data_IF_139730464729
#
_entry.id   IF_139730464729
#
_cell.length_a   1.000
_cell.length_b   1.000
_cell.length_c   1.000
_cell.angle_alpha   90.00
_cell.angle_beta   90.00
_cell.angle_gamma   90.00
#
_symmetry.space_group_name_H-M   'P 1'
#
loop_
_entity.id
_entity.type
_entity.pdbx_description
1 polymer ?
#
# COMPACT_ATOMS: atom_id res chain seq x y z
N UNK A 1 -5.66 11.34 2.00
CA UNK A 1 -5.41 9.48 2.62
C UNK A 1 -6.27 9.82 3.75
N UNK A 2 -7.18 8.26 3.39
CA UNK A 2 -7.94 7.61 5.06
C UNK A 2 -7.11 7.87 5.88
N UNK A 3 -8.01 8.14 6.78
CA UNK A 3 -7.43 7.54 8.22
C UNK A 3 -7.63 6.00 8.75
N UNK A 4 -6.54 4.75 8.76
CA UNK A 4 -7.22 3.41 9.11
C UNK A 4 -8.65 3.46 9.63
N UNK A 5 -9.06 4.46 10.67
CA UNK A 5 -10.43 4.56 11.62
C UNK A 5 -11.68 4.35 10.39
N UNK A 6 -11.46 4.95 9.17
CA UNK A 6 -12.50 5.69 8.41
C UNK A 6 -12.20 4.03 7.29
N UNK A 7 -11.41 3.19 7.34
CA UNK A 7 -11.31 1.99 6.62
C UNK A 7 -11.31 1.02 7.02
N UNK A 8 -11.44 0.41 8.52
CA UNK A 8 -11.11 -0.40 9.35
C UNK A 8 -12.21 -1.52 8.98
N UNK A 9 -11.80 -2.31 8.58
CA UNK A 9 -13.47 -3.53 8.00
C UNK A 9 -14.09 -3.93 9.32
N UNK A 10 -13.62 -4.10 10.71
CA UNK A 10 -14.42 -4.03 11.89
C UNK A 10 -15.56 -2.86 11.99
N UNK A 11 -15.14 -2.05 11.19
CA UNK A 11 -16.20 -0.85 11.29
C UNK A 11 -17.42 -0.89 10.29
N UNK A 12 -17.36 -1.63 9.22
CA UNK A 12 -18.17 -1.87 8.34
C UNK A 12 -18.61 -3.53 8.04
N UNK A 13 -19.78 -3.58 8.23
CA UNK A 13 -20.56 -4.92 7.80
C UNK A 13 -19.99 -5.29 6.06
N UNK A 14 -19.70 -6.17 5.50
CA UNK A 14 -19.73 -6.47 4.37
C UNK A 14 -20.05 -7.87 3.86
N UNK A 15 -21.00 -8.28 3.03
CA UNK A 15 -21.45 -9.42 2.37
C UNK A 15 -20.57 -9.49 0.72
N UNK A 16 -19.39 -10.03 0.96
CA UNK A 16 -18.99 -10.61 -0.45
C UNK A 16 -20.46 -11.56 -1.67
N UNK A 17 -20.87 -12.42 -1.12
CA UNK A 17 -21.98 -12.95 -1.41
C UNK A 17 -23.12 -11.67 -2.52
N UNK A 18 -23.47 -10.87 -1.61
CA UNK A 18 -24.53 -9.89 -2.38
C UNK A 18 -23.58 -8.73 -2.87
N UNK A 19 -22.09 -8.37 -3.28
CA UNK A 19 -21.76 -7.36 -3.44
C UNK A 19 -21.86 -7.07 -5.40
N UNK A 20 -21.72 -8.30 -6.11
CA UNK A 20 -22.27 -8.11 -7.35
C UNK A 20 -23.98 -7.88 -7.92
N UNK A 21 -24.81 -8.04 -7.07
CA UNK A 21 -26.04 -7.73 -6.89
C UNK A 21 -26.24 -5.96 -6.65
N UNK A 22 -25.79 -5.43 -5.56
CA UNK A 22 -25.61 -4.60 -5.06
C UNK A 22 -25.02 -3.58 -6.03
N UNK A 23 -23.72 -3.59 -6.83
CA UNK A 23 -23.23 -2.89 -7.74
C UNK A 23 -23.69 -3.23 -8.78
N UNK A 24 -24.64 -4.14 -9.50
CA UNK A 24 -25.52 -4.01 -10.25
C UNK A 24 -26.53 -2.67 -10.22
N UNK A 25 -27.22 -2.93 -8.93
CA UNK A 25 -27.69 -1.60 -8.73
C UNK A 25 -27.51 -0.21 -8.53
N UNK A 26 -26.23 -0.24 -8.03
CA UNK A 26 -25.71 0.88 -8.14
C UNK A 26 -25.13 1.65 -8.95
N UNK A 27 -24.35 0.55 -9.91
CA UNK A 27 -23.70 1.42 -11.41
C UNK A 27 -24.68 2.32 -12.42
N UNK A 28 -23.61 3.32 -12.42
CA UNK A 28 -23.92 4.30 -13.15
C UNK A 28 -23.62 4.08 -15.06
N UNK A 29 -24.09 4.27 -15.93
CA UNK A 29 -24.05 3.63 -17.01
C UNK A 29 -22.81 3.51 -17.63
N UNK A 30 -22.47 2.31 -17.85
CA UNK A 30 -21.35 1.66 -18.31
C UNK A 30 -21.23 2.30 -19.58
N UNK A 31 -19.62 3.12 -20.07
CA UNK A 31 -19.55 3.79 -21.62
C UNK A 31 -18.98 2.56 -22.23
N UNK A 32 -19.46 2.99 -23.53
CA UNK A 32 -18.92 2.34 -24.53
C UNK A 32 -17.84 1.46 -24.54
N UNK A 33 -16.86 0.35 -24.63
CA UNK A 33 -15.55 -0.07 -24.59
C UNK A 33 -14.52 1.09 -25.44
N UNK A 34 -13.51 1.24 -25.16
CA UNK A 34 -12.34 2.52 -25.80
C UNK A 34 -11.91 1.28 -26.91
N UNK A 35 -11.54 1.71 -28.03
CA UNK A 35 -10.95 0.86 -28.63
C UNK A 35 -9.56 0.96 -28.43
N UNK A 36 -9.23 -0.40 -28.31
CA UNK A 36 -7.93 -0.89 -27.50
C UNK A 36 -6.88 0.01 -28.25
N UNK A 37 -5.94 0.92 -27.97
CA UNK A 37 -4.65 1.48 -28.64
C UNK A 37 -3.67 0.31 -29.42
N UNK A 38 -3.72 0.65 -30.45
CA UNK A 38 -2.87 -0.22 -31.42
C UNK A 38 -1.72 0.33 -30.57
N UNK A 39 -0.08 -0.41 -30.65
CA UNK A 39 1.04 -0.06 -30.33
C UNK A 39 1.35 1.76 -30.51
N UNK A 40 1.29 2.63 -29.76
CA UNK A 40 1.56 4.04 -29.71
C UNK A 40 2.35 4.82 -30.97
N UNK A 41 2.69 3.38 -31.57
CA UNK A 41 3.83 4.46 -32.96
C UNK A 41 3.23 4.58 -33.77
N UNK A 42 1.89 4.59 -34.29
CA UNK A 42 1.09 5.34 -35.24
C UNK A 42 -0.20 5.16 -35.38
N UNK A 43 -0.81 6.03 -34.09
CA UNK A 43 -1.96 6.48 -34.05
C UNK A 43 -2.01 8.04 -34.54
N UNK A 44 -2.83 8.36 -35.63
CA UNK A 44 -3.54 9.46 -36.35
C UNK A 44 -3.67 10.56 -35.10
N UNK A 45 -3.99 11.86 -35.68
CA UNK A 45 -4.80 12.84 -34.52
C UNK A 45 -6.22 12.63 -34.34
N UNK A 46 -7.39 11.90 -35.09
CA UNK A 46 -8.72 11.45 -34.61
C UNK A 46 -8.14 10.47 -33.86
N UNK A 47 -7.59 9.04 -33.92
CA UNK A 47 -7.39 8.62 -32.95
C UNK A 47 -6.65 8.56 -31.63
N UNK A 48 -6.11 9.76 -32.00
CA UNK A 48 -5.64 10.46 -30.27
C UNK A 48 -6.64 11.09 -29.80
N UNK A 49 -7.20 11.94 -30.32
CA UNK A 49 -8.58 12.80 -29.96
C UNK A 49 -9.40 11.31 -29.69
N UNK A 50 -9.84 10.76 -30.09
CA UNK A 50 -10.81 9.23 -29.51
C UNK A 50 -10.40 8.55 -28.67
N UNK A 51 -9.23 8.08 -28.02
CA UNK A 51 -8.47 7.58 -26.98
C UNK A 51 -8.64 8.15 -26.07
N UNK A 52 -7.62 10.24 -25.70
CA UNK A 52 -8.25 10.90 -24.75
C UNK A 52 -9.88 10.99 -23.80
N UNK A 53 -10.78 10.63 -25.27
CA UNK A 53 -12.24 11.31 -24.94
C UNK A 53 -12.97 9.78 -24.44
N UNK A 54 -12.08 8.83 -24.88
CA UNK A 54 -12.53 7.88 -23.51
C UNK A 54 -12.20 7.61 -22.67
N UNK A 55 -10.48 7.91 -22.22
CA UNK A 55 -9.92 7.87 -21.12
C UNK A 55 -10.59 9.14 -20.11
N UNK A 56 -11.48 10.15 -20.57
CA UNK A 56 -12.11 11.35 -19.83
C UNK A 56 -13.30 10.13 -19.40
N UNK A 57 -14.25 10.10 -19.98
CA UNK A 57 -15.24 9.11 -19.80
C UNK A 57 -14.86 7.96 -19.05
N UNK A 58 -14.19 7.08 -18.96
CA UNK A 58 -13.86 5.93 -18.50
C UNK A 58 -13.64 6.59 -16.64
N UNK A 59 -12.78 7.79 -16.89
CA UNK A 59 -12.32 8.57 -15.24
C UNK A 59 -13.59 8.87 -14.92
N UNK A 60 -14.51 9.44 -15.63
CA UNK A 60 -15.85 10.29 -14.92
C UNK A 60 -16.66 9.07 -14.29
N UNK A 61 -16.79 7.78 -15.18
CA UNK A 61 -17.52 6.29 -14.72
C UNK A 61 -16.83 6.61 -14.02
N UNK A 62 -15.61 5.82 -13.34
CA UNK A 62 -14.69 5.68 -12.10
C UNK A 62 -15.25 6.77 -11.07
N UNK A 63 -14.69 7.59 -10.53
CA UNK A 63 -16.01 8.63 -10.25
C UNK A 63 -16.65 8.12 -9.81
N UNK A 64 -17.59 8.44 -10.61
CA UNK A 64 -19.02 8.19 -10.11
C UNK A 64 -19.42 6.46 -9.66
N UNK A 65 -18.63 5.66 -10.09
CA UNK A 65 -18.64 4.34 -9.64
C UNK A 65 -18.00 4.21 -8.04
N UNK A 66 -17.23 5.20 -7.66
CA UNK A 66 -16.67 5.37 -6.69
C UNK A 66 -17.42 6.00 -5.66
N UNK A 67 -18.17 7.26 -5.75
CA UNK A 67 -18.72 7.81 -5.05
C UNK A 67 -20.38 6.86 -4.57
N UNK A 68 -20.44 6.05 -5.99
CA UNK A 68 -22.23 4.88 -5.71
C UNK A 68 -21.47 4.09 -4.71
N UNK A 69 -20.48 3.28 -4.73
CA UNK A 69 -19.99 2.48 -3.86
C UNK A 69 -19.74 3.17 -2.29
N UNK A 70 -19.05 4.67 -2.24
CA UNK A 70 -18.89 4.62 -0.77
C UNK A 70 -20.30 5.75 -0.32
N UNK A 71 -21.07 6.09 -0.84
CA UNK A 71 -22.48 6.27 -1.10
C UNK A 71 -23.36 4.41 0.22
N UNK A 72 -23.15 3.89 -0.56
CA UNK A 72 -23.30 2.29 0.22
C UNK A 72 -23.02 2.26 1.11
N UNK A 73 -21.51 1.80 1.15
CA UNK A 73 -20.85 0.89 1.74
C UNK A 73 -20.01 1.95 2.64
N UNK A 74 -20.13 2.96 2.81
CA UNK A 74 -18.93 4.05 3.66
C UNK A 74 -17.67 4.00 3.07
N UNK A 75 -16.81 5.11 3.58
CA UNK A 75 -15.55 5.50 3.20
C UNK A 75 -14.47 4.22 3.00
N UNK A 76 -14.70 3.42 3.76
CA UNK A 76 -13.62 2.02 3.41
C UNK A 76 -14.05 1.46 1.88
N UNK A 77 -15.01 1.71 0.65
CA UNK A 77 -15.21 1.12 -0.18
C UNK A 77 -14.24 2.15 -1.24
N UNK A 78 -14.04 3.57 -1.22
CA UNK A 78 -12.98 4.25 -2.09
C UNK A 78 -11.79 3.81 -2.55
N UNK A 79 -11.68 2.54 -1.85
CA UNK A 79 -10.00 1.76 -2.33
C UNK A 79 -10.29 0.65 -3.63
N UNK A 80 -11.60 0.35 -3.74
CA UNK A 80 -11.72 -0.70 -4.29
C UNK A 80 -10.81 -0.63 -5.92
N UNK A 81 -10.77 0.43 -6.68
CA UNK A 81 -9.89 0.49 -7.80
C UNK A 81 -8.39 1.12 -7.40
N UNK A 82 -8.16 0.48 -6.03
CA UNK A 82 -6.59 0.46 -5.56
C UNK A 82 -6.48 -0.66 -5.04
N UNK A 83 -7.27 -1.93 -5.29
CA UNK A 83 -6.92 -3.18 -4.70
C UNK A 83 -5.86 -3.52 -5.20
N UNK A 84 -5.86 -4.87 -4.72
CA UNK A 84 -4.41 -5.86 -5.09
C UNK A 84 -5.17 -6.20 -6.44
N UNK A 85 -4.10 -6.23 -7.73
CA UNK A 85 -3.92 -6.90 -9.22
C UNK A 85 -5.29 -5.74 -9.86
N UNK A 86 -5.43 -4.83 -9.18
CA UNK A 86 -6.39 -4.06 -9.71
C UNK A 86 -5.44 -3.15 -11.09
N UNK A 87 -6.30 -3.38 -12.14
CA UNK A 87 -5.67 -2.41 -13.50
C UNK A 87 -6.50 -1.47 -13.64
N UNK A 88 -6.76 -1.08 -12.76
CA UNK A 88 -7.68 0.45 -12.99
C UNK A 88 -7.63 1.65 -12.79
N UNK A 89 -6.09 1.47 -12.52
CA UNK A 89 -5.38 2.43 -12.89
C UNK A 89 -5.22 3.28 -14.74
N UNK A 90 -5.63 2.15 -15.58
CA UNK A 90 -5.79 2.26 -17.34
C UNK A 90 -7.11 2.10 -17.48
N UNK A 91 -7.89 2.42 -16.67
CA UNK A 91 -9.41 2.13 -16.72
C UNK A 91 -10.23 1.97 -18.46
N UNK A 92 -9.57 2.99 -18.93
CA UNK A 92 -9.95 2.49 -21.10
C UNK A 92 -9.77 1.49 -21.20
N UNK A 93 -8.58 0.61 -20.66
CA UNK A 93 -8.27 -0.67 -21.31
C UNK A 93 -8.53 -1.91 -20.13
N UNK A 94 -9.57 -1.59 -19.64
CA UNK A 94 -10.74 -2.71 -19.02
C UNK A 94 -11.78 -2.18 -19.51
N UNK A 95 -12.30 -1.28 -19.86
CA UNK A 95 -14.22 -1.28 -19.88
C UNK A 95 -14.18 -2.38 -21.18
N UNK A 96 -14.86 -3.27 -21.34
CA UNK A 96 -14.87 -4.27 -21.90
C UNK A 96 -16.87 -4.14 -22.44
N UNK A 97 -17.58 -4.73 -21.79
CA UNK A 97 -19.08 -4.64 -21.56
C UNK A 97 -19.24 -4.63 -20.41
N UNK A 98 -20.99 -4.08 -20.48
CA UNK A 98 -21.44 -3.48 -19.15
C UNK A 98 -21.34 -4.91 -18.30
N UNK A 99 -22.15 -5.75 -18.12
CA UNK A 99 -21.88 -6.74 -17.34
C UNK A 99 -20.71 -7.49 -17.03
N UNK A 100 -19.40 -7.11 -18.01
CA UNK A 100 -18.30 -7.46 -17.34
C UNK A 100 -17.62 -6.64 -16.36
N UNK A 101 -17.61 -5.57 -16.58
CA UNK A 101 -16.88 -4.35 -16.42
C UNK A 101 -17.74 -4.26 -14.62
N UNK A 102 -18.63 -4.99 -14.88
CA UNK A 102 -19.60 -4.41 -13.29
C UNK A 102 -19.22 -6.12 -12.71
N UNK A 103 -18.68 -6.97 -13.14
CA UNK A 103 -18.48 -7.81 -12.54
C UNK A 103 -16.78 -7.59 -11.70
N UNK A 104 -16.20 -7.03 -12.86
CA UNK A 104 -14.76 -6.68 -12.80
C UNK A 104 -14.59 -6.07 -11.54
N UNK A 105 -15.52 -4.62 -11.33
CA UNK A 105 -15.84 -4.22 -10.08
C UNK A 105 -16.45 -5.04 -8.88
N UNK A 106 -17.03 -5.79 -8.81
CA UNK A 106 -17.34 -6.60 -7.86
C UNK A 106 -16.16 -7.21 -7.56
N UNK A 107 -15.55 -8.23 -8.36
CA UNK A 107 -13.91 -8.52 -7.75
C UNK A 107 -13.10 -7.65 -7.08
N UNK A 108 -12.90 -6.13 -7.44
CA UNK A 108 -11.99 -5.76 -6.87
C UNK A 108 -12.44 -4.89 -5.87
N UNK A 109 -13.63 -4.96 -5.82
CA UNK A 109 -14.55 -4.87 -4.13
C UNK A 109 -13.84 -5.74 -3.20
N UNK A 110 -14.49 -7.07 -3.82
CA UNK A 110 -13.92 -8.00 -2.69
C UNK A 110 -12.43 -7.93 -2.44
N UNK A 111 -11.95 -8.46 -3.30
CA UNK A 111 -10.25 -7.85 -3.31
C UNK A 111 -9.52 -6.87 -2.21
N UNK A 112 -9.86 -5.72 -2.37
CA UNK A 112 -9.44 -4.75 -1.80
C UNK A 112 -10.26 -4.88 -0.13
N UNK A 113 -11.63 -5.39 0.05
CA UNK A 113 -11.93 -5.64 1.73
C UNK A 113 -10.80 -6.83 1.85
N UNK A 114 -10.85 -8.32 1.09
CA UNK A 114 -10.00 -9.00 2.01
C UNK A 114 -8.60 -8.22 2.47
N UNK A 115 -8.30 -7.59 1.54
CA UNK A 115 -6.63 -6.68 1.75
C UNK A 115 -6.78 -5.95 3.24
N UNK A 116 -8.18 -5.40 3.24
CA UNK A 116 -8.02 -4.59 4.45
C UNK A 116 -8.40 -5.48 5.83
N UNK A 117 -8.80 -6.93 5.57
CA UNK A 117 -8.97 -7.80 6.87
C UNK A 117 -7.53 -8.38 6.83
N UNK A 118 -6.79 -8.34 6.17
CA UNK A 118 -5.66 -8.99 6.43
C UNK A 118 -4.80 -8.00 6.95
N UNK A 119 -4.60 -6.65 6.64
CA UNK A 119 -4.30 -5.09 7.24
C UNK A 119 -4.27 -5.34 8.54
N UNK A 120 -5.94 -5.59 9.06
CA UNK A 120 -6.59 -5.47 10.11
C UNK A 120 -5.88 -6.43 11.23
N UNK A 121 -5.36 -7.69 10.38
CA UNK A 121 -5.02 -8.71 11.58
C UNK A 121 -3.60 -8.49 11.87
N UNK A 122 -2.86 -8.06 10.80
CA UNK A 122 -1.76 -7.00 11.36
C UNK A 122 -1.46 -6.03 12.42
N UNK A 123 -2.37 -4.98 12.51
CA UNK A 123 -2.69 -4.65 13.12
C UNK A 123 -3.15 -4.69 14.90
N UNK A 124 -4.27 -5.78 14.71
CA UNK A 124 -3.76 -6.47 16.34
C UNK A 124 -3.14 -6.75 16.55
N UNK A 125 -1.58 -7.56 16.01
CA UNK A 125 -0.59 -7.83 16.42
C UNK A 125 0.27 -6.86 16.53
N UNK A 126 0.78 -5.88 16.08
CA UNK A 126 1.35 -4.78 15.96
C UNK A 126 1.65 -3.88 17.27
N UNK A 127 0.19 -3.26 16.77
CA UNK A 127 -0.66 -2.68 17.89
C UNK A 127 -0.01 -2.66 19.24
N UNK A 128 -0.64 -3.53 20.16
CA UNK A 128 -0.18 -4.05 21.47
C UNK A 128 1.16 -4.51 21.71
N UNK A 129 1.63 -5.02 20.65
CA UNK A 129 3.01 -5.05 20.42
C UNK A 129 4.51 -3.39 20.65
N UNK A 130 3.69 -3.32 19.93
CA UNK A 130 4.17 -1.50 19.76
C UNK A 130 3.87 -0.75 21.47
N UNK A 131 2.96 -0.63 22.12
CA UNK A 131 2.60 -0.80 23.51
C UNK A 131 2.85 -1.01 24.17
N UNK A 132 3.56 -2.16 24.00
CA UNK A 132 4.40 -3.25 25.77
C UNK A 132 5.58 -2.52 25.43
N UNK A 133 6.30 -2.35 24.13
CA UNK A 133 7.69 -1.94 23.90
C UNK A 133 7.77 -0.67 24.26
N UNK A 134 7.25 -0.06 24.38
CA UNK A 134 7.06 1.49 24.66
C UNK A 134 7.33 1.72 26.13
N UNK A 135 6.66 0.56 26.79
CA UNK A 135 6.56 0.57 28.59
C UNK A 135 7.89 -0.30 28.97
N UNK A 136 8.92 -0.88 27.78
CA UNK A 136 9.93 -1.86 28.35
C UNK A 136 10.68 -1.05 28.19
N UNK A 137 10.44 0.46 27.14
CA UNK A 137 11.75 1.58 27.13
C UNK A 137 11.97 2.00 25.80
N UNK A 138 12.94 2.56 25.29
CA UNK A 138 13.31 3.60 24.47
C UNK A 138 14.23 2.55 23.14
N UNK A 139 14.97 1.60 23.72
CA UNK A 139 15.42 0.94 22.81
C UNK A 139 14.51 -0.65 22.72
N UNK A 140 13.82 -0.99 23.36
CA UNK A 140 12.55 -1.72 22.67
C UNK A 140 11.93 -1.20 22.14
N UNK A 141 10.89 0.03 22.45
CA UNK A 141 10.18 1.01 21.41
C UNK A 141 10.79 1.18 19.73
N UNK A 142 12.10 1.20 19.77
CA UNK A 142 12.71 1.55 18.53
C UNK A 142 13.06 0.31 17.82
N UNK A 143 13.20 -1.18 18.50
CA UNK A 143 13.48 -2.24 17.73
C UNK A 143 11.81 -2.76 17.65
N UNK A 144 10.82 -2.25 18.04
CA UNK A 144 9.03 -2.68 17.50
C UNK A 144 9.13 -1.76 16.51
N UNK A 145 9.42 -0.43 16.71
CA UNK A 145 8.84 0.09 15.70
C UNK A 145 9.51 -0.43 14.17
N UNK A 146 11.04 -0.77 13.94
CA UNK A 146 12.03 -1.15 13.19
C UNK A 146 11.13 -2.02 12.55
N UNK A 147 11.20 -3.17 13.30
CA UNK A 147 10.32 -4.65 12.96
C UNK A 147 8.73 -4.02 12.26
N UNK A 148 7.65 -3.80 13.20
CA UNK A 148 6.83 -3.38 12.83
C UNK A 148 6.69 -2.18 10.79
N UNK A 149 7.70 -1.58 11.10
CA UNK A 149 7.88 -0.68 9.29
C UNK A 149 8.20 -2.39 8.45
N UNK A 150 9.40 -2.75 8.87
CA UNK A 150 9.89 -3.55 7.99
C UNK A 150 8.83 -4.42 7.98
N UNK A 151 8.03 -5.50 8.25
CA UNK A 151 7.29 -5.99 8.07
C UNK A 151 5.68 -5.19 7.18
N UNK A 152 5.48 -3.96 7.20
CA UNK A 152 4.39 -3.38 6.41
C UNK A 152 4.81 -3.04 5.25
N UNK A 153 6.14 -2.59 5.23
CA UNK A 153 7.26 -2.22 4.05
C UNK A 153 7.11 -3.72 3.04
N UNK A 154 7.73 -4.50 3.05
CA UNK A 154 7.90 -6.43 2.82
C UNK A 154 5.81 -6.71 2.08
N UNK A 155 4.72 -6.02 3.07
CA UNK A 155 3.75 -6.93 2.86
C UNK A 155 3.43 -5.31 1.47
N UNK A 156 3.36 -4.36 2.04
CA UNK A 156 3.25 -3.22 0.94
C UNK A 156 3.98 -3.47 -0.35
N UNK A 157 4.96 -4.16 -0.62
CA UNK A 157 5.75 -4.35 -1.60
C UNK A 157 5.36 -5.48 -2.36
N UNK A 158 5.24 -6.71 -1.66
CA UNK A 158 4.84 -7.78 -2.38
C UNK A 158 3.26 -7.54 -3.14
N UNK A 159 2.74 -6.02 -2.73
CA UNK A 159 1.63 -6.10 -3.38
C UNK A 159 0.98 -5.14 -4.73
N UNK A 160 2.69 -4.51 -5.11
CA UNK A 160 3.17 -3.95 -5.67
C UNK A 160 3.50 -5.18 -7.36
N UNK A 161 2.59 -5.28 -8.45
CA UNK A 161 2.77 -6.00 -10.01
C UNK A 161 3.91 -5.35 -10.39
N UNK A 162 4.14 -4.28 -10.47
CA UNK A 162 5.50 -3.44 -10.94
C UNK A 162 6.48 -2.70 -10.11
N UNK A 163 7.95 -2.15 -10.78
CA UNK A 163 8.51 -1.54 -9.79
C UNK A 163 7.86 -0.47 -9.54
N UNK A 164 7.06 0.28 -10.02
CA UNK A 164 6.30 1.98 -9.74
C UNK A 164 5.36 1.71 -8.86
N UNK A 165 4.96 0.71 -8.46
CA UNK A 165 3.36 0.60 -7.75
C UNK A 165 3.49 0.25 -6.41
N UNK A 166 4.99 0.13 -5.75
CA UNK A 166 5.25 -0.12 -4.40
C UNK A 166 4.94 0.90 -3.42
N UNK A 167 5.23 2.34 -4.14
CA UNK A 167 5.05 3.70 -2.82
C UNK A 167 4.20 4.16 -2.56
N UNK A 168 2.85 3.75 -3.33
CA UNK A 168 1.16 4.22 -2.53
C UNK A 168 0.81 2.75 -1.84
N UNK A 169 0.88 2.00 -2.13
CA UNK A 169 0.49 1.11 -0.44
C UNK A 169 1.39 0.97 0.41
N UNK A 170 2.91 1.20 0.09
CA UNK A 170 3.81 1.36 1.33
C UNK A 170 3.48 2.92 1.89
N UNK A 171 3.52 3.35 1.38
CA UNK A 171 2.95 4.80 2.17
C UNK A 171 1.38 5.09 3.02
N UNK A 172 0.73 4.02 2.24
CA UNK A 172 -0.59 4.18 2.99
C UNK A 172 -0.47 3.48 4.37
N UNK A 173 0.22 1.97 4.19
CA UNK A 173 0.03 0.93 5.25
C UNK A 173 0.65 2.14 6.37
N UNK A 174 1.91 2.41 6.24
CA UNK A 174 2.63 3.25 6.85
C UNK A 174 2.40 4.24 7.70
N UNK A 175 1.38 5.00 7.00
CA UNK A 175 0.42 6.24 7.17
C UNK A 175 -0.93 5.42 8.41
N UNK A 176 -1.10 4.63 8.36
CA UNK A 176 -2.09 3.96 8.73
C UNK A 176 -1.94 3.14 10.09
N UNK A 177 -0.53 3.18 9.87
CA UNK A 177 -0.12 1.99 11.40
C UNK A 177 0.29 3.51 12.48
N UNK A 178 0.85 4.54 11.70
CA UNK A 178 1.33 5.72 12.64
C UNK A 178 0.33 6.21 13.16
N UNK A 179 -0.96 6.77 12.53
CA UNK A 179 -2.05 6.74 12.96
C UNK A 179 -2.86 6.30 13.87
N UNK A 180 -3.06 4.59 13.66
CA UNK A 180 -3.53 4.12 14.55
C UNK A 180 -3.10 4.09 16.09
N UNK A 181 -1.54 3.79 16.16
CA UNK A 181 -0.44 3.92 17.00
C UNK A 181 -0.95 5.52 17.85
N UNK A 182 -1.99 6.49 17.45
CA UNK A 182 -2.10 7.88 18.29
C UNK A 182 -1.41 9.03 17.68
N UNK A 183 -0.57 8.86 16.53
CA UNK A 183 0.33 9.90 15.95
C UNK A 183 -1.04 10.85 15.21
N UNK A 184 -0.66 12.17 15.09
CA UNK A 184 -1.68 13.36 14.02
C UNK A 184 -1.21 12.69 12.37
N UNK A 185 -2.32 12.45 12.22
CA UNK A 185 -2.19 11.91 10.54
C UNK A 185 -1.22 12.99 9.72
N UNK A 186 -1.07 14.11 10.01
CA UNK A 186 -0.33 15.11 8.95
C UNK A 186 1.21 15.16 9.57
N UNK A 187 1.39 15.04 10.99
CA UNK A 187 2.79 14.43 11.44
C UNK A 187 3.52 12.89 10.27
N UNK A 188 2.49 11.95 10.24
CA UNK A 188 2.45 10.67 9.94
C UNK A 188 2.68 10.48 8.31
N UNK A 189 1.97 11.12 7.88
CA UNK A 189 2.55 11.55 6.32
C UNK A 189 3.45 12.31 6.34
N UNK A 190 3.62 13.22 6.87
CA UNK A 190 5.48 14.43 6.38
C UNK A 190 6.82 13.14 7.12
N UNK A 191 6.43 12.26 8.04
CA UNK A 191 7.71 11.57 8.50
C UNK A 191 7.58 10.54 7.11
N UNK A 192 6.62 10.36 6.85
CA UNK A 192 6.63 8.72 5.65
C UNK A 192 7.29 9.08 4.31
N UNK A 193 6.58 10.43 3.95
CA UNK A 193 6.95 11.10 2.89
C UNK A 193 8.60 11.63 2.77
N UNK A 194 9.04 12.42 3.84
CA UNK A 194 10.37 12.53 4.35
C UNK A 194 11.17 11.45 4.45
N UNK A 195 11.04 10.17 4.49
CA UNK A 195 11.44 8.92 4.49
C UNK A 195 11.80 7.50 3.41
N UNK A 196 10.53 8.02 2.53
CA UNK A 196 10.28 7.32 1.32
C UNK A 196 10.74 8.17 0.09
N UNK A 197 10.88 9.55 0.44
CA UNK A 197 10.81 10.76 -0.85
C UNK A 197 12.58 9.82 -1.91
N UNK A 198 13.37 10.12 -1.18
CA UNK A 198 14.95 9.72 -1.61
C UNK A 198 14.98 8.11 -2.52
N UNK A 199 13.96 7.28 -2.29
CA UNK A 199 13.80 5.79 -3.08
C UNK A 199 12.71 5.97 -4.37
N UNK A 200 11.80 6.83 -4.38
CA UNK A 200 11.13 7.57 -5.43
C UNK A 200 12.18 7.73 -6.51
N UNK A 201 12.87 8.20 -6.64
CA UNK A 201 14.21 9.27 -7.41
C UNK A 201 14.82 7.43 -8.38
N UNK A 202 14.80 5.96 -7.47
CA UNK A 202 15.69 4.92 -8.24
C UNK A 202 14.45 4.14 -9.21
N UNK A 203 13.31 4.35 -9.32
CA UNK A 203 12.23 3.46 -10.42
C UNK A 203 12.77 1.86 -10.39
N UNK A 204 13.15 1.63 -9.16
CA UNK A 204 13.19 0.00 -8.66
C UNK A 204 12.76 -0.56 -7.66
N UNK A 205 12.31 -1.97 -7.08
CA UNK A 205 11.99 -2.47 -6.58
C UNK A 205 12.44 -2.18 -4.98
N UNK A 206 11.86 -2.20 -3.81
CA UNK A 206 12.78 -2.37 -2.86
C UNK A 206 13.56 -3.28 -2.85
N UNK A 207 15.45 -3.53 -2.71
CA UNK A 207 15.88 -4.64 -1.93
C UNK A 207 15.20 -4.38 -0.27
N UNK A 208 15.70 -6.16 0.30
CA UNK A 208 15.92 -5.95 1.33
C UNK A 208 16.42 -5.02 2.23
N UNK A 209 17.40 -4.50 1.73
CA UNK A 209 18.22 -3.47 2.24
C UNK A 209 17.73 -2.31 2.50
N UNK A 210 17.06 -2.18 1.32
CA UNK A 210 16.16 -0.90 1.49
C UNK A 210 15.29 -0.47 2.50
N UNK A 211 14.47 -1.85 2.60
CA UNK A 211 13.38 -1.75 3.48
C UNK A 211 13.90 -1.63 5.01
N UNK A 212 15.06 -2.56 5.23
CA UNK A 212 15.44 -2.32 6.98
C UNK A 212 16.37 -0.65 6.74
N UNK A 213 16.59 -0.12 5.53
CA UNK A 213 17.06 1.27 5.82
C UNK A 213 16.19 1.70 6.16
N UNK A 214 14.86 2.07 5.40
CA UNK A 214 14.02 2.97 5.63
C UNK A 214 13.21 2.55 6.96
N UNK A 215 12.83 1.19 7.16
CA UNK A 215 12.56 0.89 8.84
C UNK A 215 13.09 1.87 9.38
N UNK A 216 14.73 1.05 9.72
CA UNK A 216 15.40 1.44 10.63
C UNK A 216 15.51 3.59 10.97
N UNK A 217 15.13 4.13 9.82
CA UNK A 217 15.22 5.59 9.93
C UNK A 217 13.40 6.50 10.76
N UNK A 218 12.97 5.26 9.68
CA UNK A 218 11.77 5.39 10.52
C UNK A 218 11.06 5.54 11.65
N UNK A 219 11.65 4.02 12.27
CA UNK A 219 11.23 4.25 13.81
C UNK A 219 11.94 4.95 14.49
N UNK A 220 13.66 5.80 14.26
CA UNK A 220 14.11 6.71 15.15
C UNK A 220 13.33 7.67 15.02
N UNK A 221 12.69 8.09 14.16
CA UNK A 221 11.96 9.55 13.93
C UNK A 221 10.64 9.35 14.43
N UNK A 222 10.26 8.45 14.51
CA UNK A 222 9.03 8.21 15.55
C UNK A 222 9.01 8.47 16.97
N UNK A 223 10.61 7.32 17.66
CA UNK A 223 10.58 7.21 19.05
C UNK A 223 11.38 8.94 19.64
N UNK A 224 11.98 9.46 18.09
CA UNK A 224 12.54 11.02 18.30
C UNK A 224 13.96 10.54 18.97
N UNK A 225 14.90 9.67 18.46
CA UNK A 225 16.61 9.24 18.80
C UNK A 225 17.00 10.39 17.59
N UNK A 226 17.60 11.16 18.13
CA UNK A 226 18.80 12.31 17.11
C UNK A 226 19.77 11.17 16.22
N UNK A 227 19.93 11.52 14.96
CA UNK A 227 21.07 10.76 14.47
C UNK A 227 22.10 10.60 15.06
N UNK A 228 22.59 11.75 15.46
CA UNK A 228 24.09 11.94 16.45
C UNK A 228 24.05 10.83 17.89
N UNK A 229 23.35 10.74 18.59
CA UNK A 229 23.59 10.19 19.60
C UNK A 229 24.27 8.70 20.27
N UNK A 230 24.45 8.08 18.80
CA UNK A 230 25.27 6.77 19.18
C UNK A 230 26.05 6.34 18.08
N UNK A 231 27.08 7.47 17.43
CA UNK A 231 28.30 7.49 16.88
C UNK A 231 29.52 7.77 17.87
N UNK A 232 29.93 7.15 18.76
CA UNK A 232 30.59 7.20 19.64
C UNK A 232 32.20 6.37 18.38
N UNK A 233 33.19 7.15 18.54
CA UNK A 233 34.08 6.64 17.48
C UNK A 233 34.31 5.40 17.85
N UNK A 234 33.95 4.45 17.17
CA UNK A 234 35.04 2.46 17.09
C UNK A 234 33.67 1.69 16.71
N UNK A 235 32.77 2.09 16.22
CA UNK A 235 31.48 0.82 16.31
C UNK A 235 30.96 0.73 14.58
N UNK A 236 32.02 0.28 14.38
CA UNK A 236 31.83 -0.52 13.07
C UNK A 236 30.60 -1.80 13.16
N UNK A 237 29.70 -1.22 12.05
CA UNK A 237 28.69 -1.98 11.77
C UNK A 237 28.67 -3.98 11.91
N UNK A 238 29.22 -4.46 12.84
CA UNK A 238 29.69 -5.97 12.45
C UNK A 238 29.13 -6.23 14.02
N UNK A 239 28.50 -5.42 15.33
CA UNK A 239 28.42 -6.24 16.46
C UNK A 239 27.16 -5.77 16.47
N UNK A 240 26.62 -6.42 15.71
CA UNK A 240 25.02 -7.29 15.30
C UNK A 240 24.42 -8.26 16.05
N UNK A 241 23.49 -8.58 17.40
CA UNK A 241 23.52 -10.13 17.62
C UNK A 241 23.46 -11.46 16.57
N UNK A 242 24.02 -12.18 16.43
CA UNK A 242 23.81 -13.27 15.66
C UNK A 242 22.73 -14.35 15.49
N UNK A 243 21.95 -14.23 16.67
CA UNK A 243 20.82 -14.75 16.92
C UNK A 243 19.41 -13.74 17.01
N UNK A 244 18.94 -14.04 16.21
CA UNK A 244 17.32 -14.38 15.93
C UNK A 244 16.49 -15.07 16.32
N UNK A 245 14.98 -14.34 16.16
CA UNK A 245 14.26 -15.65 16.58
C UNK A 245 14.07 -16.63 15.59
N UNK A 246 14.22 -18.26 16.35
CA UNK A 246 13.87 -19.19 15.00
C UNK A 246 12.61 -19.11 14.62
N UNK A 247 12.95 -18.81 13.06
CA UNK A 247 12.24 -19.30 11.77
C UNK A 247 12.36 -18.15 10.57
N UNK A 248 13.39 -16.99 11.10
CA UNK A 248 13.16 -15.81 10.00
C UNK A 248 14.48 -16.60 8.72
N UNK A 249 14.02 -16.53 7.20
CA UNK A 249 14.93 -16.57 6.78
C UNK A 249 16.43 -15.33 6.91
N UNK A 250 17.19 -16.24 6.84
CA UNK A 250 18.68 -15.30 7.50
C UNK A 250 19.34 -15.05 5.98
N UNK A 251 18.84 -14.05 5.29
CA UNK A 251 19.91 -13.90 3.82
C UNK A 251 21.17 -13.19 4.03
N UNK A 252 21.81 -13.44 5.59
CA UNK A 252 22.90 -12.48 5.29
C UNK A 252 23.86 -13.70 5.15
N UNK A 253 23.65 -15.32 5.64
CA UNK A 253 24.82 -16.30 5.62
C UNK A 253 24.98 -16.80 3.81
N UNK A 254 23.73 -16.57 3.56
CA UNK A 254 24.02 -17.07 1.99
C UNK A 254 24.76 -16.68 0.86
N UNK A 255 25.31 -15.08 1.52
CA UNK A 255 26.51 -14.11 0.09
C UNK A 255 27.84 -14.35 0.70
N UNK A 256 28.18 -15.68 1.06
CA UNK A 256 29.44 -16.09 1.26
C UNK A 256 29.76 -17.16 -0.08
N UNK A 257 29.69 -16.66 -1.07
CA UNK A 257 30.93 -17.64 -2.16
C UNK A 257 31.85 -17.96 -2.16
N UNK A 258 32.77 -18.48 -2.04
CA UNK A 258 34.77 -18.38 -1.57
C UNK A 258 34.65 -18.37 -3.12
N UNK A 259 35.28 -17.25 -2.94
CA UNK A 259 36.27 -16.47 -4.24
C UNK A 259 37.43 -18.04 -4.92
N UNK A 260 37.78 -18.18 -6.00
CA UNK A 260 38.99 -18.54 -6.72
C UNK A 260 40.13 -17.13 -6.23
#
# INVERSE_FOLDING_TARGET
MDEWAEVDPARHPFDAAEAADVIRRLAPPVPPAAPVPRPRQHLDEAAWAASREADRLASDWNAAMTDALMGHYGRWAYGWHWGPRSLWHYFSQIVTSGPETLTRVAAALVDWRQWLEEVAERFDRLLPALADAALAGPDAALAAWEAAFAELLTAGSAWAEDADYWYGPCRRLLTWLLTAAGLPTDRGVALVDQVLAPWLTRWAYLSAADVADVAERLARDVVGRDPGALAGPGQSGDDWPDTWPHGWPSFRATNRLPRP
#
